data_IF_893130230722
#
_entry.id   IF_893130230722
#
_cell.length_a   1.000
_cell.length_b   1.000
_cell.length_c   1.000
_cell.angle_alpha   90.00
_cell.angle_beta   90.00
_cell.angle_gamma   90.00
#
_symmetry.space_group_name_H-M   'P 1'
#
loop_
_entity.id
_entity.type
_entity.pdbx_description
1 polymer ?
#
# COMPACT_ATOMS: atom_id res chain seq x y z
N UNK A 1 24.25 -37.75 -59.48
CA UNK A 1 26.06 -37.64 -58.51
C UNK A 1 24.81 -36.67 -57.80
N UNK A 2 25.15 -37.56 -56.34
CA UNK A 2 26.09 -37.09 -55.54
C UNK A 2 26.03 -35.87 -54.93
N UNK A 3 26.20 -35.64 -53.48
CA UNK A 3 25.98 -36.29 -52.69
C UNK A 3 25.77 -35.16 -51.34
N UNK A 4 25.41 -35.86 -50.57
CA UNK A 4 24.99 -34.63 -48.73
C UNK A 4 26.46 -33.88 -48.46
N UNK A 5 26.04 -32.94 -47.44
CA UNK A 5 26.34 -32.74 -46.30
C UNK A 5 25.97 -31.83 -45.38
N UNK A 6 25.82 -32.30 -44.01
CA UNK A 6 25.36 -31.64 -42.89
C UNK A 6 26.49 -30.70 -42.43
N UNK A 7 26.47 -29.52 -41.42
CA UNK A 7 26.97 -29.37 -40.57
C UNK A 7 26.24 -28.55 -39.43
N UNK A 8 26.15 -28.96 -38.44
CA UNK A 8 25.44 -28.28 -37.18
C UNK A 8 26.77 -26.73 -36.84
N UNK A 9 26.43 -25.92 -36.60
CA UNK A 9 26.98 -24.77 -35.88
C UNK A 9 25.94 -24.98 -34.07
N UNK A 10 26.35 -25.25 -33.03
CA UNK A 10 26.04 -24.65 -32.01
C UNK A 10 26.46 -23.43 -31.78
N UNK A 11 25.03 -22.71 -31.23
CA UNK A 11 25.09 -21.16 -30.41
C UNK A 11 24.77 -21.39 -28.83
N UNK A 12 25.62 -21.95 -28.29
CA UNK A 12 25.86 -21.65 -26.52
C UNK A 12 25.72 -20.37 -26.28
N UNK A 13 24.87 -19.78 -25.82
CA UNK A 13 24.40 -18.26 -25.01
C UNK A 13 24.62 -18.43 -23.78
N UNK A 14 25.79 -18.58 -23.12
CA UNK A 14 25.92 -18.90 -21.42
C UNK A 14 24.76 -17.80 -20.75
N UNK A 15 23.91 -17.94 -19.90
CA UNK A 15 23.40 -17.33 -18.89
C UNK A 15 24.38 -17.38 -17.62
N UNK A 16 24.99 -15.88 -17.51
CA UNK A 16 25.01 -16.13 -16.12
C UNK A 16 24.30 -15.18 -14.67
N UNK A 17 24.20 -15.22 -13.73
CA UNK A 17 23.74 -15.15 -12.69
C UNK A 17 23.37 -13.52 -12.19
N UNK A 18 22.24 -13.45 -11.46
CA UNK A 18 22.04 -12.60 -10.29
C UNK A 18 20.94 -12.86 -9.84
N UNK A 19 21.28 -14.19 -8.71
CA UNK A 19 21.36 -13.80 -7.40
C UNK A 19 19.91 -13.11 -6.69
N UNK A 20 19.25 -13.57 -6.14
CA UNK A 20 18.45 -13.40 -4.59
C UNK A 20 17.41 -12.81 -5.01
N UNK A 21 16.09 -13.85 -4.26
CA UNK A 21 15.03 -13.88 -3.38
C UNK A 21 13.72 -13.02 -3.57
N UNK A 22 12.78 -13.05 -3.67
CA UNK A 22 12.30 -14.26 -2.85
C UNK A 22 10.52 -13.82 -2.76
N UNK A 23 9.49 -14.86 -3.42
CA UNK A 23 7.96 -14.42 -3.08
C UNK A 23 7.49 -13.78 -4.35
N UNK A 24 7.36 -13.81 -5.58
CA UNK A 24 6.52 -13.69 -6.50
C UNK A 24 5.90 -15.34 -6.55
N UNK A 25 4.62 -15.31 -6.26
CA UNK A 25 3.65 -17.02 -6.70
C UNK A 25 3.72 -17.01 -8.32
N UNK A 26 4.55 -17.39 -8.86
CA UNK A 26 4.78 -17.57 -10.07
C UNK A 26 3.48 -18.43 -10.66
N UNK A 27 2.26 -17.75 -11.17
CA UNK A 27 1.40 -18.55 -12.11
C UNK A 27 2.56 -19.42 -13.43
N UNK A 28 2.29 -20.97 -12.77
CA UNK A 28 3.30 -21.87 -13.70
C UNK A 28 4.71 -22.24 -12.68
N UNK A 29 4.27 -22.64 -11.40
CA UNK A 29 4.94 -23.88 -11.10
C UNK A 29 5.16 -24.99 -12.34
N UNK A 30 6.34 -25.34 -12.56
CA UNK A 30 5.94 -26.42 -13.62
C UNK A 30 6.20 -27.77 -12.77
N UNK A 31 5.13 -28.66 -12.60
CA UNK A 31 4.62 -29.41 -11.34
C UNK A 31 4.89 -30.69 -11.84
N UNK A 32 5.27 -30.43 -13.07
CA UNK A 32 6.03 -31.75 -14.03
C UNK A 32 7.33 -32.06 -13.78
N UNK A 33 7.81 -33.19 -13.40
CA UNK A 33 9.11 -33.55 -13.20
C UNK A 33 10.02 -33.78 -14.28
N UNK A 34 9.62 -33.71 -15.18
CA UNK A 34 10.27 -33.37 -16.93
C UNK A 34 9.35 -34.22 -18.32
N UNK A 35 10.13 -33.71 -18.99
CA UNK A 35 8.87 -33.93 -20.36
C UNK A 35 8.43 -35.63 -20.54
N UNK A 36 9.45 -36.66 -19.61
CA UNK A 36 8.72 -38.01 -19.66
C UNK A 36 7.66 -38.67 -18.91
N UNK A 37 7.62 -37.53 -17.88
CA UNK A 37 6.60 -37.13 -16.77
C UNK A 37 5.07 -36.66 -17.34
N UNK A 38 5.22 -35.43 -18.36
CA UNK A 38 4.14 -34.65 -18.28
C UNK A 38 3.50 -35.62 -19.63
N UNK A 39 4.58 -36.60 -20.21
CA UNK A 39 3.93 -37.43 -21.49
C UNK A 39 2.66 -38.79 -20.83
N UNK A 40 3.30 -39.27 -19.29
CA UNK A 40 2.56 -40.18 -18.45
C UNK A 40 1.85 -39.72 -18.13
N UNK A 41 1.14 -38.22 -17.39
CA UNK A 41 0.36 -37.28 -16.67
C UNK A 41 -0.45 -37.62 -18.21
N UNK A 42 -0.48 -37.02 -18.85
CA UNK A 42 -1.47 -36.76 -19.80
C UNK A 42 -2.28 -38.12 -20.43
N UNK A 43 -1.20 -39.26 -20.47
CA UNK A 43 -1.71 -40.64 -20.59
C UNK A 43 -2.94 -40.87 -19.78
N UNK A 44 -3.38 -40.43 -18.70
CA UNK A 44 -3.86 -40.82 -17.64
C UNK A 44 -5.02 -39.91 -17.38
N UNK A 45 -6.19 -40.22 -17.08
CA UNK A 45 -7.50 -39.52 -16.67
C UNK A 45 -7.38 -38.57 -16.16
N UNK A 46 -8.64 -37.44 -16.38
CA UNK A 46 -7.70 -35.98 -16.17
C UNK A 46 -8.55 -36.26 -14.18
N UNK A 47 -8.87 -37.00 -13.85
CA UNK A 47 -9.18 -37.23 -12.28
C UNK A 47 -7.82 -37.59 -11.60
N UNK A 48 -7.47 -38.22 -12.35
CA UNK A 48 -5.94 -39.29 -11.63
C UNK A 48 -4.66 -37.85 -11.85
N UNK A 49 -4.64 -37.57 -13.11
CA UNK A 49 -3.73 -36.24 -13.56
C UNK A 49 -3.83 -35.45 -12.04
N UNK A 50 -5.08 -34.62 -12.27
CA UNK A 50 -5.30 -33.42 -11.00
C UNK A 50 -4.60 -33.95 -10.08
N UNK A 51 -5.33 -35.28 -9.06
CA UNK A 51 -5.09 -35.49 -8.24
C UNK A 51 -3.34 -35.53 -7.66
N UNK A 52 -2.57 -36.35 -8.93
CA UNK A 52 -1.53 -35.95 -8.74
C UNK A 52 -0.43 -34.70 -8.36
N UNK A 53 -1.13 -34.14 -9.54
CA UNK A 53 -0.75 -32.50 -9.76
C UNK A 53 -0.63 -31.52 -8.07
N UNK A 54 -2.17 -32.16 -7.48
CA UNK A 54 -2.30 -31.61 -6.54
C UNK A 54 -1.41 -31.72 -5.23
N UNK A 55 -1.36 -33.67 -5.08
CA UNK A 55 -0.72 -33.88 -4.42
C UNK A 55 1.00 -33.17 -4.37
N UNK A 56 1.44 -33.15 -5.47
CA UNK A 56 2.44 -32.16 -5.62
C UNK A 56 2.75 -30.39 -5.39
N UNK A 57 1.68 -30.20 -5.54
CA UNK A 57 1.60 -28.67 -5.04
C UNK A 57 1.69 -28.06 -3.68
N UNK A 58 0.66 -29.58 -2.77
CA UNK A 58 0.38 -29.57 -1.88
C UNK A 58 2.26 -29.69 -1.07
N UNK A 59 3.36 -30.43 -1.39
CA UNK A 59 4.42 -31.27 -0.95
C UNK A 59 5.19 -29.64 -1.07
N UNK A 60 4.92 -28.47 -2.54
CA UNK A 60 5.78 -27.93 -2.81
C UNK A 60 5.67 -26.27 -1.69
N UNK A 61 4.45 -26.24 -1.23
CA UNK A 61 3.78 -25.65 -0.65
C UNK A 61 4.66 -25.99 1.08
N UNK A 62 4.51 -27.33 1.27
CA UNK A 62 5.19 -27.74 2.80
C UNK A 62 6.50 -27.46 3.19
N UNK A 63 7.09 -27.95 2.20
CA UNK A 63 8.30 -27.53 1.85
C UNK A 63 9.07 -25.88 1.71
N UNK A 64 8.32 -25.27 0.88
CA UNK A 64 8.21 -23.57 1.16
C UNK A 64 8.10 -23.30 2.73
N UNK A 65 6.98 -23.50 3.05
CA UNK A 65 6.69 -23.19 4.41
C UNK A 65 8.09 -23.49 5.34
N UNK A 66 8.41 -24.81 5.37
CA UNK A 66 9.58 -25.16 6.07
C UNK A 66 10.80 -24.17 5.79
N UNK A 67 10.77 -24.27 4.92
CA UNK A 67 12.19 -23.30 4.69
C UNK A 67 11.86 -21.78 5.78
N UNK A 68 10.67 -21.28 5.24
CA UNK A 68 10.66 -19.65 6.01
C UNK A 68 10.68 -20.04 7.39
N UNK A 69 10.15 -20.84 7.90
CA UNK A 69 10.00 -20.70 9.37
C UNK A 69 11.66 -21.14 9.98
N UNK A 70 12.23 -22.32 9.24
CA UNK A 70 13.71 -22.53 9.54
C UNK A 70 14.59 -21.45 9.27
N UNK A 71 14.60 -20.49 8.24
CA UNK A 71 15.58 -18.65 7.91
C UNK A 71 14.71 -18.26 9.24
N UNK A 72 13.46 -18.23 10.03
CA UNK A 72 13.26 -17.26 11.17
C UNK A 72 13.53 -18.15 12.44
N UNK A 73 14.17 -19.21 12.45
CA UNK A 73 14.60 -19.97 13.59
C UNK A 73 15.91 -19.21 13.88
N UNK A 74 16.87 -19.84 12.89
CA UNK A 74 18.15 -19.42 11.99
C UNK A 74 18.61 -17.75 12.50
N UNK A 75 17.58 -17.05 12.39
CA UNK A 75 17.77 -15.74 12.37
C UNK A 75 17.48 -15.31 14.45
N UNK A 76 16.60 -16.45 15.02
CA UNK A 76 16.45 -16.41 16.35
C UNK A 76 17.37 -17.02 17.40
N UNK A 77 17.82 -18.05 16.85
CA UNK A 77 19.61 -18.70 17.09
C UNK A 77 21.04 -17.55 17.42
N UNK A 78 20.73 -16.65 16.43
CA UNK A 78 21.96 -16.10 16.35
C UNK A 78 21.80 -14.48 16.73
N UNK A 79 20.86 -14.14 18.02
CA UNK A 79 21.33 -12.96 19.11
C UNK A 79 22.26 -13.32 20.02
N UNK A 80 23.33 -12.95 19.78
CA UNK A 80 24.53 -12.93 21.17
C UNK A 80 24.25 -11.80 22.14
N UNK A 81 24.22 -12.74 23.11
CA UNK A 81 23.22 -11.88 24.48
C UNK A 81 24.64 -11.20 25.66
N UNK A 82 24.18 -9.92 25.01
CA UNK A 82 25.15 -8.77 26.30
C UNK A 82 26.70 -8.64 26.81
N UNK A 83 26.61 -7.42 26.45
CA UNK A 83 27.19 -6.57 28.05
C UNK A 83 29.35 -6.47 28.00
N UNK A 84 29.56 -5.40 27.36
CA UNK A 84 30.56 -4.59 27.94
C UNK A 84 30.36 -3.22 27.73
N UNK A 85 30.36 -2.42 28.69
CA UNK A 85 30.19 -0.91 28.58
C UNK A 85 31.69 -0.24 28.04
N UNK A 86 31.74 -0.01 26.78
CA UNK A 86 32.92 0.32 26.36
C UNK A 86 32.85 1.71 25.90
N UNK A 87 33.27 2.98 26.36
CA UNK A 87 32.95 3.87 25.90
C UNK A 87 33.33 4.12 24.30
N UNK A 88 32.55 4.36 23.25
CA UNK A 88 33.25 4.27 22.42
C UNK A 88 33.49 5.46 22.14
N UNK A 89 34.43 5.76 21.09
CA UNK A 89 35.16 7.32 20.56
C UNK A 89 34.08 8.21 20.02
N UNK A 90 33.80 8.91 19.42
CA UNK A 90 32.86 9.52 18.96
C UNK A 90 33.30 8.99 17.70
N UNK A 91 31.85 7.88 17.47
CA UNK A 91 31.89 7.41 15.68
C UNK A 91 32.21 8.81 14.59
N UNK A 92 33.39 8.23 14.21
CA UNK A 92 33.30 9.20 13.17
C UNK A 92 32.32 9.02 11.91
N UNK A 93 31.96 10.58 11.89
CA UNK A 93 30.82 10.99 11.07
C UNK A 93 31.21 10.08 9.74
N UNK A 94 30.96 9.03 9.14
CA UNK A 94 30.99 8.92 7.64
C UNK A 94 30.60 9.89 7.30
N UNK A 95 30.99 10.78 6.46
CA UNK A 95 30.72 11.78 5.66
C UNK A 95 29.62 11.66 5.15
N UNK A 96 28.55 12.37 5.23
CA UNK A 96 26.99 11.96 4.86
C UNK A 96 27.42 12.57 3.37
N UNK A 97 27.39 10.85 2.34
CA UNK A 97 27.52 11.74 1.09
C UNK A 97 26.14 12.10 0.50
N UNK A 98 26.44 13.65 0.37
CA UNK A 98 25.70 14.15 -0.20
C UNK A 98 24.43 14.28 -1.25
N UNK A 99 25.65 13.45 -2.35
CA UNK A 99 24.65 12.57 -3.27
C UNK A 99 23.89 11.32 -2.83
N UNK A 100 24.04 10.55 -2.07
CA UNK A 100 23.14 9.39 -1.70
C UNK A 100 22.17 9.77 -1.03
N UNK A 101 22.34 11.27 -0.08
CA UNK A 101 21.50 11.83 0.86
C UNK A 101 20.24 12.33 -0.25
N UNK A 102 20.49 13.33 -1.58
CA UNK A 102 19.59 13.72 -2.54
C UNK A 102 18.70 12.31 -3.20
N UNK A 103 19.14 11.04 -3.48
CA UNK A 103 18.58 10.38 -3.61
C UNK A 103 17.65 9.34 -3.16
N UNK A 104 17.82 9.48 -1.95
CA UNK A 104 16.25 8.94 -1.21
C UNK A 104 15.37 10.28 -0.86
N UNK A 105 15.22 11.40 -1.47
CA UNK A 105 14.26 12.23 -1.19
C UNK A 105 13.20 11.91 -2.37
N UNK A 106 12.18 11.64 -1.99
CA UNK A 106 10.69 11.44 -2.77
C UNK A 106 10.06 12.86 -3.17
N UNK A 107 10.60 12.68 -4.74
CA UNK A 107 9.69 14.25 -5.21
C UNK A 107 8.34 14.08 -5.58
N UNK A 108 7.79 15.42 -5.66
CA UNK A 108 6.27 16.17 -5.83
C UNK A 108 5.72 15.57 -6.98
N UNK A 109 6.48 15.24 -8.15
CA UNK A 109 6.14 14.89 -9.30
C UNK A 109 6.09 13.04 -9.66
N UNK A 110 7.19 12.19 -9.05
CA UNK A 110 6.94 10.95 -8.44
C UNK A 110 5.82 10.46 -7.31
N UNK A 111 5.42 11.24 -6.80
CA UNK A 111 4.30 10.33 -5.80
C UNK A 111 3.18 11.01 -6.77
N UNK A 112 2.98 12.07 -7.66
CA UNK A 112 1.39 12.47 -8.34
C UNK A 112 1.27 11.34 -9.59
N UNK A 113 2.70 10.94 -10.05
CA UNK A 113 2.59 9.39 -11.23
C UNK A 113 2.25 8.23 -10.33
N UNK A 114 2.21 8.08 -9.30
CA UNK A 114 1.56 6.99 -8.40
C UNK A 114 0.27 6.94 -7.51
N UNK A 115 0.01 7.88 -7.73
CA UNK A 115 -1.13 8.54 -5.94
C UNK A 115 -2.15 7.88 -6.49
N UNK A 116 -2.47 7.47 -7.15
CA UNK A 116 -3.70 6.72 -7.69
C UNK A 116 -3.85 5.11 -7.38
N UNK A 117 -2.11 4.65 -7.42
CA UNK A 117 -1.67 3.44 -6.90
C UNK A 117 -2.11 2.77 -5.63
N UNK A 118 -2.54 1.45 -5.56
CA UNK A 118 -3.44 0.55 -4.08
C UNK A 118 -2.19 1.02 -3.41
N UNK A 119 -0.99 1.48 -3.23
CA UNK A 119 0.00 1.18 -2.71
C UNK A 119 0.47 2.51 -1.79
N UNK A 120 -0.98 3.28 -1.22
CA UNK A 120 -0.49 4.62 -0.49
C UNK A 120 0.13 4.18 1.06
N UNK A 121 0.33 3.06 1.62
CA UNK A 121 0.84 2.92 2.69
C UNK A 121 2.34 2.80 2.46
N UNK A 122 2.46 2.58 1.06
CA UNK A 122 4.58 2.48 0.92
C UNK A 122 5.15 4.08 1.23
N UNK A 123 4.06 4.86 0.80
CA UNK A 123 4.80 6.15 1.33
C UNK A 123 5.65 6.66 2.67
N UNK A 124 4.57 5.75 3.62
CA UNK A 124 4.98 6.14 5.16
C UNK A 124 6.33 5.77 5.80
N UNK A 125 7.02 7.07 5.96
CA UNK A 125 8.86 6.89 6.72
C UNK A 125 9.66 7.36 5.50
N UNK A 126 8.84 7.35 3.97
CA UNK A 126 9.95 8.37 3.26
C UNK A 126 10.12 9.63 3.33
N UNK A 127 11.20 9.98 2.80
CA UNK A 127 12.01 11.44 3.08
C UNK A 127 11.63 12.25 1.86
N UNK A 128 11.08 13.35 2.40
CA UNK A 128 10.56 14.22 1.22
C UNK A 128 11.31 16.12 1.57
N UNK A 129 11.12 16.54 0.50
CA UNK A 129 11.59 18.00 0.53
C UNK A 129 10.33 18.95 0.12
N UNK A 130 9.64 20.14 1.39
CA UNK A 130 8.07 20.19 1.18
C UNK A 130 8.39 21.70 1.69
N UNK A 131 7.93 22.53 1.07
CA UNK A 131 8.29 24.33 1.15
C UNK A 131 6.76 24.03 2.58
N UNK A 132 7.23 25.43 3.73
CA UNK A 132 6.46 26.05 4.48
C UNK A 132 6.64 27.48 4.38
N UNK A 133 5.62 28.11 4.30
CA UNK A 133 5.92 29.81 3.86
C UNK A 133 6.99 30.29 3.13
N UNK A 134 7.69 30.67 3.47
CA UNK A 134 9.19 31.34 2.48
C UNK A 134 9.94 30.06 2.61
N UNK A 135 10.44 29.24 3.48
CA UNK A 135 11.47 28.25 3.85
C UNK A 135 11.11 26.62 3.14
N UNK A 136 11.92 26.06 2.98
CA UNK A 136 12.17 24.52 2.63
C UNK A 136 12.53 23.51 3.59
N UNK A 137 11.78 22.46 4.04
CA UNK A 137 12.37 21.76 4.94
C UNK A 137 12.19 20.28 4.74
N UNK A 138 13.03 19.00 4.98
CA UNK A 138 12.87 18.23 5.00
C UNK A 138 12.04 17.47 6.40
N UNK A 139 11.21 16.58 5.71
CA UNK A 139 10.66 15.88 6.56
C UNK A 139 10.50 14.26 6.20
N UNK A 140 9.77 13.23 7.12
CA UNK A 140 9.66 12.21 7.12
C UNK A 140 7.97 12.01 6.99
N UNK A 141 7.30 11.13 5.93
CA UNK A 141 6.18 11.08 6.03
C UNK A 141 5.89 9.70 7.02
N UNK A 142 5.20 10.91 8.46
CA UNK A 142 4.37 9.97 9.23
C UNK A 142 3.28 8.98 8.90
N UNK A 143 2.10 9.31 7.91
CA UNK A 143 0.89 8.84 7.38
C UNK A 143 0.62 10.04 6.50
N UNK A 144 -0.78 9.31 5.29
CA UNK A 144 -1.45 9.79 4.90
C UNK A 144 -2.70 9.68 5.25
N UNK A 145 -3.90 10.76 4.66
CA UNK A 145 -4.98 11.10 4.77
C UNK A 145 -5.63 11.15 3.89
N UNK A 146 -6.20 9.85 3.23
CA UNK A 146 -7.03 9.69 2.18
C UNK A 146 -8.66 9.90 2.03
N UNK A 147 -9.16 10.63 1.45
CA UNK A 147 -10.17 11.37 1.06
C UNK A 147 -10.60 12.53 1.77
N UNK A 148 -9.70 13.31 1.57
CA UNK A 148 -9.55 15.12 2.57
C UNK A 148 -10.50 15.70 1.48
N UNK A 149 -10.42 16.24 1.59
CA UNK A 149 -10.94 17.87 0.36
C UNK A 149 -9.80 17.70 -0.68
N UNK A 150 -10.64 17.26 -1.81
CA UNK A 150 -10.60 17.57 -3.31
C UNK A 150 -9.55 18.67 -3.41
N UNK A 151 -8.29 18.44 -4.34
CA UNK A 151 -7.55 19.74 -4.28
C UNK A 151 -7.08 19.48 -5.56
N UNK A 152 -6.71 20.45 -6.54
CA UNK A 152 -5.96 20.33 -8.07
C UNK A 152 -4.39 20.47 -7.45
N UNK A 153 -3.33 19.65 -8.59
CA UNK A 153 -1.99 19.72 -8.16
C UNK A 153 -1.88 20.01 -10.08
N UNK A 154 -0.44 20.37 -10.34
CA UNK A 154 -0.11 20.56 -11.61
C UNK A 154 0.83 19.52 -11.62
N UNK A 155 0.78 18.61 -12.85
CA UNK A 155 2.04 17.92 -13.11
C UNK A 155 2.10 18.25 -14.60
N UNK A 156 3.77 18.52 -14.55
CA UNK A 156 3.82 19.37 -15.80
C UNK A 156 2.79 20.59 -16.68
N UNK A 157 2.20 19.90 -17.68
CA UNK A 157 1.34 21.11 -18.29
C UNK A 157 -0.03 20.19 -17.85
N UNK A 158 -0.44 19.13 -17.05
CA UNK A 158 -1.32 19.24 -16.75
C UNK A 158 -2.26 18.97 -15.48
N UNK A 159 -3.48 19.69 -14.76
CA UNK A 159 -4.02 19.49 -13.81
C UNK A 159 -4.54 18.41 -13.39
N UNK A 160 -3.94 18.11 -12.31
CA UNK A 160 -4.41 16.72 -12.13
C UNK A 160 -5.33 16.95 -10.41
N UNK A 161 -6.19 16.07 -10.06
CA UNK A 161 -7.12 16.53 -8.78
C UNK A 161 -6.94 15.49 -7.82
N UNK A 162 -6.83 15.43 -6.72
CA UNK A 162 -6.27 14.61 -5.68
C UNK A 162 -7.37 14.89 -4.30
N UNK A 163 -7.39 13.81 -3.64
CA UNK A 163 -7.69 14.11 -1.92
C UNK A 163 -6.75 13.45 -0.81
N UNK A 164 -5.27 13.03 -0.94
CA UNK A 164 -4.57 12.37 -0.45
C UNK A 164 -3.65 13.86 -0.19
N UNK A 165 -3.70 13.72 1.62
CA UNK A 165 -3.03 15.06 2.11
C UNK A 165 -1.98 13.84 3.06
N UNK A 166 -0.68 14.68 3.51
CA UNK A 166 0.22 14.06 4.31
C UNK A 166 0.51 14.86 5.52
N UNK A 167 0.51 13.78 6.54
CA UNK A 167 1.25 14.18 7.69
C UNK A 167 2.78 14.02 8.01
N UNK A 168 3.50 14.95 8.05
CA UNK A 168 4.86 15.03 7.69
C UNK A 168 5.48 15.71 9.30
N UNK A 169 6.50 14.59 9.55
CA UNK A 169 7.15 14.90 10.26
C UNK A 169 8.80 15.43 10.52
N UNK A 170 9.45 16.70 11.02
CA UNK A 170 10.81 17.12 10.52
C UNK A 170 11.52 16.85 11.71
N UNK A 171 10.90 15.76 12.74
CA UNK A 171 11.87 15.56 14.09
C UNK A 171 11.60 16.70 14.88
N UNK A 172 11.52 17.42 14.74
CA UNK A 172 11.30 19.09 15.71
C UNK A 172 9.33 19.08 15.76
N UNK A 173 8.82 19.21 14.57
CA UNK A 173 7.32 19.31 14.72
C UNK A 173 6.76 18.34 13.47
N UNK A 174 5.41 18.32 13.84
CA UNK A 174 4.72 17.56 13.02
C UNK A 174 3.43 18.04 12.28
N UNK A 175 3.84 18.42 10.87
CA UNK A 175 2.95 19.06 9.68
C UNK A 175 1.61 17.72 9.15
N UNK A 176 0.39 18.51 10.08
CA UNK A 176 -0.47 17.52 9.28
C UNK A 176 -1.44 17.89 8.73
N UNK A 177 -2.03 17.38 7.74
CA UNK A 177 -2.97 17.69 6.40
C UNK A 177 -1.89 18.16 5.14
N UNK A 178 -0.72 17.91 4.82
CA UNK A 178 -0.07 18.86 4.13
C UNK A 178 -0.22 18.06 2.67
N UNK A 179 -0.70 19.11 1.68
CA UNK A 179 -1.31 18.92 0.39
C UNK A 179 0.00 18.88 -0.48
N UNK A 180 -0.03 17.77 -1.51
CA UNK A 180 1.26 17.81 -2.29
C UNK A 180 1.62 19.13 -3.15
N UNK A 181 0.75 20.29 -3.32
CA UNK A 181 1.67 21.49 -4.25
C UNK A 181 2.61 21.94 -3.43
N UNK A 182 2.83 21.73 -1.89
CA UNK A 182 3.55 22.26 -1.11
C UNK A 182 4.80 21.21 -1.41
N UNK A 183 4.79 20.36 -2.14
CA UNK A 183 5.85 19.09 -1.88
C UNK A 183 7.36 19.85 -3.32
N UNK A 184 8.19 19.43 -2.86
CA UNK A 184 9.20 19.97 -4.09
C UNK A 184 9.95 19.11 -4.62
N UNK A 185 10.07 19.12 -6.08
CA UNK A 185 10.60 18.14 -6.95
C UNK A 185 12.52 18.49 -7.22
N UNK A 186 13.20 19.81 -6.42
CA UNK A 186 14.42 19.60 -6.34
C UNK A 186 15.07 19.15 -5.31
N UNK A 187 16.25 19.12 -5.75
CA UNK A 187 16.74 18.69 -4.59
C UNK A 187 17.77 19.91 -3.36
N UNK A 188 17.50 19.00 -2.45
CA UNK A 188 17.79 19.36 -0.78
C UNK A 188 19.26 20.25 -0.90
N UNK A 189 18.80 20.97 -0.27
CA UNK A 189 20.52 22.03 -0.02
C UNK A 189 21.24 21.40 1.42
N UNK A 190 22.70 21.43 1.51
CA UNK A 190 23.10 20.70 2.20
C UNK A 190 23.06 21.62 4.04
N UNK A 191 22.29 22.69 3.90
CA UNK A 191 22.04 23.19 5.05
C UNK A 191 21.03 22.52 5.97
N UNK A 192 19.24 22.44 4.51
CA UNK A 192 18.42 21.80 4.95
C UNK A 192 18.74 20.43 5.74
N UNK A 193 19.61 19.45 4.73
CA UNK A 193 20.00 17.84 5.09
C UNK A 193 20.54 18.36 6.87
N UNK A 194 21.95 19.10 6.77
CA UNK A 194 22.38 19.12 7.93
C UNK A 194 21.49 19.75 9.19
N UNK A 195 20.34 20.62 8.67
CA UNK A 195 19.51 20.48 9.81
C UNK A 195 18.57 19.23 9.96
N UNK A 196 17.86 18.96 9.40
CA UNK A 196 17.23 17.60 9.30
C UNK A 196 17.98 16.51 10.08
N UNK A 197 19.62 16.14 9.32
CA UNK A 197 19.59 15.17 10.61
C UNK A 197 20.41 15.52 12.11
N UNK A 198 20.42 16.77 12.47
CA UNK A 198 20.37 17.31 13.42
C UNK A 198 19.54 17.18 14.35
N UNK A 199 18.18 17.02 13.63
CA UNK A 199 16.65 17.06 14.51
C UNK A 199 16.18 15.68 14.36
N UNK A 200 17.13 14.54 13.46
CA UNK A 200 17.12 13.07 13.62
C UNK A 200 18.21 12.68 14.04
N UNK A 201 18.90 12.74 15.22
CA UNK A 201 20.16 11.49 15.08
C UNK A 201 20.56 10.11 14.77
N UNK A 202 19.13 9.95 14.81
CA UNK A 202 18.72 8.14 14.98
C UNK A 202 18.74 8.27 13.55
N UNK A 203 18.81 8.74 12.48
CA UNK A 203 18.62 8.81 11.26
C UNK A 203 19.81 7.95 10.41
N UNK A 204 18.97 7.12 10.18
CA UNK A 204 20.17 5.85 9.10
C UNK A 204 20.21 6.13 7.41
N UNK A 205 20.81 6.92 6.90
CA UNK A 205 20.98 6.77 5.35
C UNK A 205 20.65 5.61 4.55
N UNK A 206 21.34 4.53 4.81
CA UNK A 206 21.75 3.46 4.21
C UNK A 206 20.64 2.64 4.56
N UNK A 207 19.64 2.45 5.65
CA UNK A 207 18.38 2.01 5.64
C UNK A 207 17.73 2.47 4.88
N UNK A 208 17.49 3.84 5.03
CA UNK A 208 16.48 4.90 3.81
C UNK A 208 16.78 4.67 2.56
N UNK A 209 17.74 4.16 2.86
CA UNK A 209 18.55 4.04 0.87
C UNK A 209 17.47 2.67 0.50
N UNK A 210 18.06 1.77 1.13
CA UNK A 210 17.56 0.52 1.02
C UNK A 210 15.47 0.62 0.75
N UNK A 211 14.99 1.54 2.17
CA UNK A 211 13.42 1.78 2.19
C UNK A 211 13.10 2.17 0.54
N UNK A 212 13.73 3.52 0.41
CA UNK A 212 13.35 4.10 -0.95
C UNK A 212 13.41 3.30 -2.28
N UNK A 213 14.39 2.42 -2.31
CA UNK A 213 14.72 1.41 -3.24
C UNK A 213 13.29 0.81 -3.35
N UNK A 214 13.25 0.26 -2.18
CA UNK A 214 11.91 -1.07 -2.22
C UNK A 214 10.70 0.32 -2.35
N UNK A 215 10.33 1.65 -2.10
CA UNK A 215 9.25 2.16 -2.55
C UNK A 215 9.42 2.15 -4.22
N UNK A 216 10.68 2.62 -4.75
CA UNK A 216 10.45 2.48 -6.34
C UNK A 216 10.38 1.35 -7.40
N UNK A 217 10.85 0.29 -6.56
CA UNK A 217 10.38 -1.00 -7.38
C UNK A 217 8.78 -1.03 -6.82
N UNK A 218 7.97 -1.14 -5.83
CA UNK A 218 6.44 -1.30 -5.47
C UNK A 218 5.84 -0.39 -6.70
N UNK A 219 6.53 0.56 -6.91
CA UNK A 219 5.55 2.00 -7.64
C UNK A 219 6.31 1.75 -9.29
N UNK A 220 7.14 0.58 -9.12
CA UNK A 220 7.32 0.57 -11.12
C UNK A 220 7.02 -0.87 -11.22
N UNK A 221 6.79 -2.12 -10.29
CA UNK A 221 6.02 -2.99 -10.77
C UNK A 221 4.69 -2.66 -11.28
N UNK A 222 4.44 -3.89 -12.36
CA UNK A 222 3.39 -3.75 -13.23
C UNK A 222 2.16 -4.16 -12.41
N UNK A 223 1.15 -3.48 -12.37
CA UNK A 223 0.01 -3.33 -11.59
C UNK A 223 -1.05 -4.90 -11.94
N UNK A 224 -0.93 -5.75 -11.14
CA UNK A 224 -2.33 -6.99 -11.12
C UNK A 224 -3.48 -5.70 -12.22
N UNK A 225 -4.25 -7.18 -12.16
CA UNK A 225 -5.57 -6.98 -13.45
C UNK A 225 -6.11 -5.88 -12.35
N UNK A 226 -6.44 -6.93 -11.36
CA UNK A 226 -7.48 -5.96 -10.08
C UNK A 226 -6.53 -4.68 -9.62
N UNK A 227 -5.71 -4.48 -9.07
CA UNK A 227 -4.95 -3.33 -9.04
C UNK A 227 -5.20 -1.95 -10.10
N UNK A 228 -5.00 -2.71 -11.31
CA UNK A 228 -5.31 -1.18 -12.36
C UNK A 228 -6.76 -1.32 -11.98
N UNK A 229 -7.69 -2.19 -11.99
CA UNK A 229 -9.40 -1.70 -11.68
C UNK A 229 -9.57 -1.04 -10.96
N UNK A 230 -9.03 -1.39 -9.28
CA UNK A 230 -8.77 -0.18 -8.52
C UNK A 230 -8.12 1.51 -8.85
N UNK A 231 -6.86 1.34 -9.36
CA UNK A 231 -6.41 2.94 -9.43
C UNK A 231 -7.56 3.18 -10.48
N UNK A 232 -8.04 2.41 -11.47
CA UNK A 232 -8.85 3.62 -12.14
C UNK A 232 -10.43 3.92 -11.56
N UNK A 233 -10.52 2.98 -10.89
CA UNK A 233 -11.81 3.33 -10.06
C UNK A 233 -11.84 4.97 -9.09
N UNK A 234 -10.19 4.64 -8.57
CA UNK A 234 -10.07 5.70 -7.22
C UNK A 234 -9.64 7.11 -8.66
N UNK A 235 -9.15 7.02 -9.83
CA UNK A 235 -9.40 8.05 -10.40
C UNK A 235 -10.53 8.76 -10.65
N UNK A 236 -11.29 7.78 -11.66
CA UNK A 236 -12.63 8.10 -11.90
C UNK A 236 -13.15 8.66 -10.71
N UNK A 237 -13.23 8.18 -9.77
CA UNK A 237 -14.23 8.66 -8.30
C UNK A 237 -13.61 10.29 -8.09
N UNK A 238 -12.36 10.47 -8.39
CA UNK A 238 -11.67 11.95 -8.25
C UNK A 238 -12.10 13.12 -8.76
N UNK A 239 -12.52 12.64 -10.32
CA UNK A 239 -13.16 13.50 -11.14
C UNK A 239 -14.68 13.48 -11.53
N UNK A 240 -15.45 12.10 -10.95
CA UNK A 240 -16.75 12.20 -10.34
C UNK A 240 -17.30 13.83 -9.75
N UNK A 241 -18.85 14.03 -10.12
CA UNK A 241 -19.40 14.81 -9.25
C UNK A 241 -19.18 14.58 -8.09
N UNK A 242 -18.75 15.82 -6.94
CA UNK A 242 -19.03 15.99 -5.80
C UNK A 242 -20.14 15.59 -4.77
N UNK A 243 -21.51 15.57 -5.61
CA UNK A 243 -22.46 14.90 -4.56
C UNK A 243 -22.45 13.25 -5.17
N UNK A 244 -21.51 13.08 -6.41
CA UNK A 244 -22.19 11.41 -6.36
C UNK A 244 -20.98 10.96 -5.88
N UNK A 245 -19.75 11.67 -5.70
CA UNK A 245 -18.85 11.03 -5.26
C UNK A 245 -18.98 10.71 -3.04
N UNK A 246 -19.71 11.86 -2.91
CA UNK A 246 -20.30 11.83 -1.58
C UNK A 246 -20.89 10.91 -0.99
N UNK A 247 -22.22 10.59 -1.99
CA UNK A 247 -23.00 9.59 -2.08
C UNK A 247 -22.34 8.18 -2.31
N UNK A 248 -21.06 8.23 -3.22
CA UNK A 248 -20.56 6.87 -3.01
C UNK A 248 -19.52 6.31 -1.37
N UNK A 249 -19.56 7.74 -1.17
CA UNK A 249 -18.44 7.32 -0.11
C UNK A 249 -19.53 6.84 0.95
N UNK A 250 -20.74 7.52 0.81
CA UNK A 250 -21.69 7.16 2.03
C UNK A 250 -22.07 5.60 2.14
N UNK A 251 -22.31 5.10 1.15
CA UNK A 251 -22.82 3.60 0.40
C UNK A 251 -21.78 3.25 0.85
N UNK A 252 -20.09 3.33 0.87
CA UNK A 252 -18.72 2.38 1.10
C UNK A 252 -18.96 2.60 2.71
N UNK A 253 -19.09 3.61 3.74
CA UNK A 253 -18.96 3.49 5.38
C UNK A 253 -20.60 3.01 5.10
N UNK A 254 -21.75 3.03 4.96
CA UNK A 254 -22.68 1.65 5.72
C UNK A 254 -22.60 0.78 5.23
N UNK A 255 -21.47 -0.19 4.42
CA UNK A 255 -21.30 -1.06 4.09
C UNK A 255 -20.24 -1.84 5.40
N UNK A 256 -18.98 -0.56 5.89
CA UNK A 256 -18.47 -0.54 6.49
C UNK A 256 -18.71 -0.59 7.80
N UNK A 257 -19.55 -0.06 8.43
CA UNK A 257 -20.38 -0.13 9.42
C UNK A 257 -21.02 -1.62 9.79
N UNK A 258 -21.61 -1.89 8.48
CA UNK A 258 -22.68 -2.85 8.90
C UNK A 258 -21.63 -4.43 8.74
N UNK A 259 -20.94 -4.52 8.39
CA UNK A 259 -19.73 -5.28 8.20
C UNK A 259 -18.61 -5.35 10.00
N UNK A 260 -18.73 -3.97 10.31
CA UNK A 260 -18.13 -3.83 11.77
C UNK A 260 -19.42 -4.38 13.15
N UNK A 261 -20.92 -3.98 12.98
CA UNK A 261 -21.76 -4.60 13.39
C UNK A 261 -21.99 -5.93 13.53
N UNK A 262 -21.88 -6.57 11.60
CA UNK A 262 -21.83 -8.11 12.01
C UNK A 262 -20.44 -9.25 12.74
N UNK A 263 -19.41 -8.30 12.52
CA UNK A 263 -18.36 -8.75 13.49
C UNK A 263 -18.10 -8.21 15.31
N UNK A 264 -19.35 -7.65 15.80
CA UNK A 264 -19.44 -7.22 17.05
C UNK A 264 -18.76 -6.38 17.58
N UNK A 265 -18.33 -5.07 16.10
CA UNK A 265 -16.88 -4.52 16.83
C UNK A 265 -17.86 -2.95 16.64
N UNK A 266 -18.80 -2.98 17.84
CA UNK A 266 -19.57 -1.84 17.83
C UNK A 266 -18.96 -0.51 18.20
N UNK A 267 -17.87 0.30 18.62
CA UNK A 267 -17.27 1.00 18.88
C UNK A 267 -16.53 1.64 17.39
N UNK A 268 -16.20 0.85 16.62
CA UNK A 268 -15.96 0.84 15.42
C UNK A 268 -17.12 1.27 14.43
N UNK A 269 -18.16 0.59 14.40
CA UNK A 269 -19.31 0.95 14.18
C UNK A 269 -19.73 2.74 13.65
N UNK A 270 -19.74 2.65 15.54
CA UNK A 270 -20.09 4.23 15.97
C UNK A 270 -19.64 5.01 15.66
N UNK A 271 -18.14 4.91 15.56
CA UNK A 271 -16.91 6.64 15.02
C UNK A 271 -17.61 6.24 13.57
N UNK A 272 -17.65 4.87 13.02
CA UNK A 272 -18.49 5.53 11.24
C UNK A 272 -19.35 5.94 11.38
N UNK A 273 -20.54 5.50 11.91
CA UNK A 273 -21.81 6.72 11.65
C UNK A 273 -21.76 7.78 12.00
N UNK A 274 -20.76 8.32 13.28
CA UNK A 274 -20.41 9.79 13.53
C UNK A 274 -19.80 10.02 12.10
N UNK A 275 -19.18 9.45 11.23
CA UNK A 275 -18.70 10.12 10.05
C UNK A 275 -19.35 9.90 9.24
N UNK A 276 -20.26 9.07 8.98
CA UNK A 276 -21.77 9.44 7.77
C UNK A 276 -22.31 10.36 8.17
N UNK A 277 -22.83 10.96 9.71
CA UNK A 277 -23.50 11.87 9.90
C UNK A 277 -23.05 13.63 9.47
N UNK A 278 -21.19 13.06 9.53
CA UNK A 278 -21.01 14.43 9.10
C UNK A 278 -20.44 14.93 8.22
N UNK A 279 -21.24 13.56 6.64
CA UNK A 279 -20.76 14.08 5.26
C UNK A 279 -22.70 14.19 5.19
N UNK A 280 -22.66 15.95 4.81
CA UNK A 280 -23.70 16.60 4.90
C UNK A 280 -23.57 16.80 3.44
N UNK A 281 -24.55 16.84 2.32
CA UNK A 281 -24.26 17.72 1.21
C UNK A 281 -24.10 18.61 1.32
N UNK A 282 -23.02 19.48 0.45
CA UNK A 282 -22.89 20.89 0.32
C UNK A 282 -24.48 21.31 -0.62
N UNK A 283 -25.65 21.84 -0.04
CA UNK A 283 -26.77 21.53 -0.33
C UNK A 283 -26.67 22.48 -1.74
N UNK A 284 -27.28 22.37 -2.90
CA UNK A 284 -27.83 23.70 -4.10
C UNK A 284 -28.97 23.65 -3.19
N UNK A 285 -29.45 24.91 -2.41
CA UNK A 285 -30.42 25.50 -2.31
C UNK A 285 -31.84 24.60 -1.69
N UNK A 286 -32.01 24.06 -2.16
CA UNK A 286 -33.63 23.26 -2.01
C UNK A 286 -33.57 21.85 -2.06
N UNK A 287 -32.81 21.33 -2.16
CA UNK A 287 -32.31 19.34 -1.69
C UNK A 287 -32.40 19.14 -0.32
N UNK A 288 -31.86 20.20 0.53
CA UNK A 288 -31.92 20.22 1.93
C UNK A 288 -33.02 19.69 2.87
N UNK A 289 -33.90 20.15 2.32
CA UNK A 289 -35.20 19.68 3.17
C UNK A 289 -36.14 18.31 2.86
N UNK A 290 -35.77 18.03 1.64
CA UNK A 290 -36.09 16.37 1.49
C UNK A 290 -35.11 15.75 1.80
N UNK A 291 -33.76 16.18 1.61
CA UNK A 291 -32.20 15.01 2.79
C UNK A 291 -32.79 15.24 4.02
N UNK A 292 -33.31 16.02 4.51
CA UNK A 292 -33.38 16.43 6.08
C UNK A 292 -34.68 15.07 6.29
N UNK A 293 -36.10 15.05 5.83
CA UNK A 293 -37.30 14.31 5.57
C UNK A 293 -36.65 12.89 5.49
N UNK A 294 -35.93 12.63 4.82
CA UNK A 294 -35.18 11.35 4.05
C UNK A 294 -34.65 11.08 5.47
N UNK A 295 -34.00 11.59 6.18
CA UNK A 295 -32.76 10.90 6.79
C UNK A 295 -33.80 10.64 8.68
N UNK A 296 -35.03 11.88 8.88
CA UNK A 296 -35.97 11.93 10.03
C UNK A 296 -36.68 10.25 9.54
N UNK A 297 -37.00 9.97 8.11
CA UNK A 297 -38.24 9.03 8.04
C UNK A 297 -37.21 8.03 8.31
N UNK A 298 -36.07 7.64 7.79
CA UNK A 298 -35.16 6.28 8.04
C UNK A 298 -34.47 6.71 9.49
N UNK A 299 -34.58 7.54 10.65
CA UNK A 299 -34.16 6.85 11.89
C UNK A 299 -35.94 6.80 12.24
N UNK A 300 -36.56 7.04 12.26
CA UNK A 300 -38.06 6.52 12.32
C UNK A 300 -38.06 5.04 12.03
N UNK A 301 -37.88 4.99 10.60
CA UNK A 301 -37.96 3.42 10.48
C UNK A 301 -36.81 2.31 10.93
N UNK A 302 -35.67 3.02 11.41
CA UNK A 302 -34.97 2.33 12.24
C UNK A 302 -34.92 2.12 13.94
N UNK A 303 -35.42 3.15 14.22
CA UNK A 303 -35.99 2.82 15.63
C UNK A 303 -37.43 2.02 15.56
N UNK A 304 -38.38 1.87 14.59
CA UNK A 304 -39.39 1.07 14.47
C UNK A 304 -38.78 -0.52 14.66
N UNK A 305 -37.71 -0.72 13.66
CA UNK A 305 -36.86 -1.95 13.16
C UNK A 305 -36.93 -2.66 14.66
N UNK A 306 -35.84 -1.65 15.45
CA UNK A 306 -34.67 -2.19 16.42
C UNK A 306 -36.00 -2.39 17.68
N UNK A 307 -36.89 -1.52 17.81
CA UNK A 307 -38.05 -1.82 18.98
C UNK A 307 -38.95 -3.52 18.47
N UNK A 308 -38.92 -3.91 17.21
CA UNK A 308 -39.62 -5.12 16.89
C UNK A 308 -38.80 -6.33 17.05
N UNK A 309 -37.43 -6.04 16.94
CA UNK A 309 -36.46 -6.62 16.80
C UNK A 309 -36.21 -7.37 18.69
N UNK A 310 -36.05 -6.10 19.40
CA UNK A 310 -36.42 -6.49 20.89
C UNK A 310 -37.90 -7.18 21.34
N UNK A 311 -39.17 -7.06 20.79
CA UNK A 311 -39.64 -7.51 21.23
C UNK A 311 -40.19 -8.70 20.27
N UNK A 312 -39.08 -9.45 19.13
CA UNK A 312 -39.09 -10.64 18.87
C UNK A 312 -38.04 -11.45 19.40
N UNK A 313 -37.11 -10.97 20.39
CA UNK A 313 -36.46 -11.50 21.02
C UNK A 313 -36.88 -11.59 22.99
N UNK A 314 -37.60 -10.76 23.06
CA UNK A 314 -38.23 -11.15 24.39
C UNK A 314 -39.30 -12.42 24.15
N UNK A 315 -40.09 -12.47 23.27
CA UNK A 315 -40.81 -13.66 23.10
C UNK A 315 -40.36 -14.73 22.73
N UNK A 316 -38.81 -14.94 22.91
CA UNK A 316 -38.25 -16.12 22.17
C UNK A 316 -37.47 -16.51 23.40
N UNK A 317 -37.22 -15.74 24.18
CA UNK A 317 -37.04 -16.12 26.03
C UNK A 317 -37.99 -15.90 26.82
N UNK A 318 -39.42 -16.36 26.33
CA UNK A 318 -40.09 -16.91 27.20
C UNK A 318 -41.24 -18.03 26.85
N UNK A 319 -40.40 -18.78 25.84
CA UNK A 319 -40.65 -20.16 25.64
C UNK A 319 -39.90 -21.07 25.94
#
# INVERSE_FOLDING_TARGET
MRDNKIIKEENKSKKRHKSSYLLDSDENEDLYLGTSDEERLEAMTEKERQQILYERHMKVKEMKEKAIIEEKLSALENKPVQKEIVKSPPKHVEEVNYSTFCKIIVTRDFILNNIYKPFLRSWVGNVIRFKVENDYFLARIKSYIHEADVYDVTLGKQNMKTDVTFVLDTGIKIFKKCKLLYFSNASPDKSEIDTFLKNNPSFDIKSQLQKFKGLQYQMNKELSENDHLKMLAERRSIYSDPNKRMILRKIKLIKERDEAIEKEKFDLAEEIQKTIDTLVPKSIGKDEEVWKQISERNRKINAQNAKLYEMAKNKSEEE
#
